data_IF_029363321443
#
_entry.id   IF_029363321443
#
_cell.length_a   1.000
_cell.length_b   1.000
_cell.length_c   1.000
_cell.angle_alpha   90.00
_cell.angle_beta   90.00
_cell.angle_gamma   90.00
#
_symmetry.space_group_name_H-M   'P 1'
#
loop_
_entity.id
_entity.type
_entity.pdbx_description
1 polymer ?
#
# COMPACT_ATOMS: atom_id res chain seq x y z
N UNK A 1 16.20 -0.32 2.26
CA UNK A 1 16.23 -1.73 2.89
C UNK A 1 14.25 -1.92 2.87
N UNK A 2 13.59 -3.11 2.40
CA UNK A 2 12.23 -3.22 2.30
C UNK A 2 11.00 -2.79 3.22
N UNK A 3 11.43 -3.35 4.01
CA UNK A 3 10.77 -3.08 5.65
C UNK A 3 11.18 -2.19 6.57
N UNK A 4 10.42 -1.52 6.26
CA UNK A 4 10.98 0.17 7.53
C UNK A 4 11.00 0.00 8.76
N UNK A 5 9.96 -0.88 9.20
CA UNK A 5 10.79 -1.09 10.76
C UNK A 5 11.76 -1.49 11.02
N UNK A 6 12.69 -2.36 10.30
CA UNK A 6 14.17 -3.28 10.30
C UNK A 6 14.62 -1.85 9.83
N UNK A 7 15.74 -1.88 11.00
CA UNK A 7 17.27 -0.59 10.98
C UNK A 7 17.93 -1.23 11.10
N UNK A 8 18.57 -2.84 11.44
CA UNK A 8 19.73 -3.40 11.03
C UNK A 8 19.64 -4.47 10.18
N UNK A 9 20.79 -4.92 9.49
CA UNK A 9 20.90 -6.04 8.85
C UNK A 9 20.50 -7.34 9.90
N UNK A 10 21.27 -7.41 11.10
CA UNK A 10 20.25 -8.21 11.63
C UNK A 10 19.11 -8.97 11.81
N UNK A 11 18.01 -7.58 11.66
CA UNK A 11 16.61 -8.10 11.73
C UNK A 11 16.31 -8.34 10.58
N UNK A 12 16.77 -8.51 9.12
CA UNK A 12 16.42 -9.63 8.08
C UNK A 12 17.02 -10.64 8.21
N UNK A 13 18.46 -10.69 9.34
CA UNK A 13 18.62 -12.53 9.41
C UNK A 13 17.61 -13.44 9.97
N UNK A 14 17.21 -12.60 11.82
CA UNK A 14 16.79 -12.99 12.16
C UNK A 14 14.90 -13.37 11.91
N UNK A 15 14.58 -12.51 11.02
CA UNK A 15 13.46 -12.84 10.46
C UNK A 15 12.98 -13.66 9.44
N UNK A 16 14.52 -14.07 8.87
CA UNK A 16 14.57 -15.20 7.89
C UNK A 16 14.37 -16.36 8.75
N UNK A 17 15.09 -16.47 9.53
CA UNK A 17 15.53 -17.81 10.76
C UNK A 17 13.86 -18.16 11.30
N UNK A 18 13.11 -16.78 11.49
CA UNK A 18 11.70 -16.64 12.32
C UNK A 18 10.72 -17.75 11.25
N UNK A 19 10.78 -16.87 9.73
CA UNK A 19 10.26 -17.70 8.53
C UNK A 19 10.48 -19.08 8.44
N UNK A 20 11.61 -19.45 8.54
CA UNK A 20 12.04 -21.40 8.55
C UNK A 20 11.12 -21.75 9.66
N UNK A 21 11.44 -21.11 10.65
CA UNK A 21 10.97 -21.59 12.07
C UNK A 21 9.13 -21.63 11.60
N UNK A 22 8.62 -20.65 11.37
CA UNK A 22 7.20 -20.70 11.64
C UNK A 22 6.61 -21.86 10.17
N UNK A 23 7.43 -21.85 8.88
CA UNK A 23 7.35 -23.14 7.78
C UNK A 23 7.17 -24.24 8.87
N UNK A 24 8.20 -24.68 9.10
CA UNK A 24 7.94 -25.63 9.69
C UNK A 24 6.60 -26.17 10.82
N UNK A 25 6.56 -25.09 11.61
CA UNK A 25 4.76 -25.43 11.93
C UNK A 25 3.49 -25.35 11.67
N UNK A 26 2.82 -26.14 11.87
CA UNK A 26 1.56 -26.36 11.63
C UNK A 26 0.62 -24.94 12.24
N UNK A 27 -0.52 -24.80 11.23
CA UNK A 27 -1.22 -23.38 11.53
C UNK A 27 -2.08 -23.84 12.72
N UNK A 28 -2.52 -22.92 13.44
CA UNK A 28 -2.66 -23.13 14.94
C UNK A 28 -2.11 -23.40 15.90
N UNK A 29 -0.73 -23.91 15.54
CA UNK A 29 -0.02 -24.53 16.79
C UNK A 29 0.84 -23.37 17.18
N UNK A 30 0.64 -23.76 19.09
CA UNK A 30 1.32 -22.96 19.88
C UNK A 30 2.55 -22.68 20.28
N UNK A 31 3.70 -22.42 20.34
CA UNK A 31 5.13 -22.28 21.11
C UNK A 31 5.53 -21.20 21.98
N UNK A 32 6.33 -21.17 22.93
CA UNK A 32 6.69 -20.60 23.69
C UNK A 32 7.92 -19.44 22.96
N UNK A 33 8.33 -18.58 23.55
CA UNK A 33 9.31 -17.99 23.52
C UNK A 33 10.82 -18.39 23.28
N UNK A 34 11.17 -18.91 24.68
CA UNK A 34 11.97 -19.99 25.12
C UNK A 34 12.56 -20.96 23.72
N UNK A 35 11.14 -22.06 23.40
CA UNK A 35 11.61 -22.69 22.86
C UNK A 35 11.86 -22.12 21.36
N UNK A 36 11.41 -20.98 20.83
CA UNK A 36 11.51 -20.66 19.43
C UNK A 36 13.02 -19.70 19.70
N UNK A 37 13.59 -19.07 21.02
CA UNK A 37 15.17 -18.79 20.92
C UNK A 37 15.78 -19.88 20.79
N UNK A 38 15.81 -20.87 21.28
CA UNK A 38 16.39 -22.08 21.24
C UNK A 38 16.95 -22.52 19.41
N UNK A 39 15.89 -22.92 19.02
CA UNK A 39 15.62 -23.40 17.43
C UNK A 39 16.39 -21.84 16.85
N UNK A 40 15.94 -20.62 16.78
CA UNK A 40 17.01 -19.80 16.22
C UNK A 40 18.41 -19.58 16.64
N UNK A 41 18.98 -20.07 17.79
CA UNK A 41 19.69 -19.70 18.04
C UNK A 41 21.12 -20.60 17.08
N UNK A 42 20.58 -22.40 16.97
CA UNK A 42 20.85 -23.01 16.48
C UNK A 42 21.01 -22.70 15.30
N UNK A 43 19.76 -21.71 14.31
CA UNK A 43 19.91 -21.75 12.64
C UNK A 43 20.96 -20.62 12.62
N UNK A 44 21.06 -19.75 13.33
CA UNK A 44 21.61 -18.35 13.43
C UNK A 44 23.15 -18.70 13.47
N UNK A 45 23.78 -19.54 14.43
CA UNK A 45 24.93 -19.52 14.50
C UNK A 45 25.82 -19.96 13.19
N UNK A 46 25.88 -19.88 12.29
CA UNK A 46 26.37 -20.18 11.28
C UNK A 46 26.39 -18.95 10.73
N UNK A 47 25.62 -17.96 10.72
CA UNK A 47 24.96 -16.48 9.53
C UNK A 47 26.19 -15.40 10.64
N UNK A 48 25.72 -15.55 12.37
CA UNK A 48 26.22 -14.34 13.16
C UNK A 48 26.72 -14.92 14.49
N UNK A 49 27.15 -14.28 15.73
CA UNK A 49 27.20 -14.67 16.80
C UNK A 49 25.69 -14.34 17.66
N UNK A 50 25.39 -15.44 17.92
CA UNK A 50 24.12 -15.35 18.89
C UNK A 50 24.32 -15.15 20.90
N UNK A 51 23.64 -14.16 21.21
CA UNK A 51 23.22 -14.03 22.38
C UNK A 51 22.17 -12.88 22.71
N UNK A 52 21.12 -14.16 23.19
CA UNK A 52 20.10 -12.70 23.74
C UNK A 52 20.16 -12.65 24.93
N UNK A 53 21.39 -12.62 25.25
CA UNK A 53 21.54 -11.87 26.67
C UNK A 53 22.28 -10.05 26.60
N UNK A 54 23.23 -10.16 25.07
CA UNK A 54 23.07 -8.45 24.82
C UNK A 54 22.05 -7.73 24.45
N UNK A 55 21.25 -6.28 24.82
CA UNK A 55 20.74 -6.02 24.79
C UNK A 55 20.26 -5.49 23.05
N UNK A 56 21.09 -5.07 22.26
CA UNK A 56 21.07 -5.08 21.05
C UNK A 56 20.37 -6.12 20.22
N UNK A 57 20.60 -7.46 20.48
CA UNK A 57 20.09 -8.42 19.74
C UNK A 57 18.32 -8.52 20.12
N UNK A 58 18.37 -8.17 21.78
CA UNK A 58 16.90 -8.32 22.20
C UNK A 58 16.20 -7.57 21.23
N UNK A 59 16.60 -6.01 21.15
CA UNK A 59 16.02 -5.01 20.13
C UNK A 59 15.81 -5.85 18.75
N UNK A 60 16.43 -6.38 17.86
CA UNK A 60 16.38 -6.48 17.12
C UNK A 60 15.44 -8.03 17.01
N UNK A 61 15.25 -8.44 17.82
CA UNK A 61 14.31 -9.29 17.92
C UNK A 61 12.65 -9.13 18.32
N UNK A 62 12.66 -7.99 19.08
CA UNK A 62 11.50 -7.48 19.69
C UNK A 62 11.02 -6.50 18.08
N UNK A 63 11.98 -6.05 17.36
CA UNK A 63 11.18 -5.33 16.25
C UNK A 63 10.74 -6.69 15.27
N UNK A 64 11.91 -7.46 15.29
CA UNK A 64 11.30 -8.56 14.02
C UNK A 64 9.91 -9.47 14.63
N UNK A 65 9.48 -9.70 15.87
CA UNK A 65 8.19 -9.89 16.45
C UNK A 65 7.08 -9.20 16.28
N UNK A 66 7.88 -7.59 16.89
CA UNK A 66 6.47 -6.95 16.48
C UNK A 66 6.26 -6.60 14.64
N UNK A 67 7.22 -6.74 13.86
CA UNK A 67 6.34 -6.82 12.39
C UNK A 67 5.83 -8.40 12.23
N UNK A 68 6.21 -9.58 12.42
CA UNK A 68 5.95 -10.77 12.29
C UNK A 68 4.33 -10.68 13.00
N UNK A 69 3.53 -9.83 13.74
CA UNK A 69 2.67 -10.07 14.62
C UNK A 69 1.91 -8.87 13.81
N UNK A 70 2.47 -7.47 13.43
CA UNK A 70 1.71 -6.88 12.67
C UNK A 70 1.29 -7.06 11.25
N UNK A 71 1.83 -8.27 10.41
CA UNK A 71 2.05 -9.22 9.59
C UNK A 71 0.79 -9.70 9.45
N UNK A 72 0.48 -10.27 10.60
CA UNK A 72 -0.16 -11.62 11.19
C UNK A 72 0.68 -13.06 10.89
N UNK A 73 2.12 -13.09 10.66
CA UNK A 73 2.97 -13.85 10.49
C UNK A 73 2.56 -14.87 11.71
N UNK A 74 2.37 -14.30 13.08
CA UNK A 74 2.13 -15.12 14.33
C UNK A 74 1.10 -14.23 15.08
N UNK A 75 0.69 -14.84 16.20
CA UNK A 75 -0.10 -14.15 17.07
C UNK A 75 0.33 -14.44 18.66
N UNK A 76 0.34 -13.31 19.05
CA UNK A 76 0.32 -13.23 20.68
C UNK A 76 -0.75 -14.13 21.60
N UNK A 77 -0.70 -15.02 22.23
CA UNK A 77 -2.02 -15.60 23.30
C UNK A 77 -1.60 -15.48 24.38
N UNK A 78 -0.48 -15.40 25.40
CA UNK A 78 -0.31 -15.08 26.47
C UNK A 78 1.01 -14.09 26.13
N UNK A 79 1.13 -13.14 27.36
CA UNK A 79 2.48 -12.38 27.30
C UNK A 79 2.32 -10.65 26.40
N UNK A 80 3.36 -10.69 26.54
CA UNK A 80 3.91 -9.41 25.42
C UNK A 80 5.28 -9.27 24.91
N UNK A 81 5.03 -9.26 23.56
CA UNK A 81 6.54 -8.87 22.55
C UNK A 81 7.41 -8.01 23.34
N UNK A 82 6.64 -6.89 23.29
CA UNK A 82 7.94 -5.63 23.39
C UNK A 82 8.26 -5.70 25.25
N UNK A 83 8.10 -6.65 26.02
CA UNK A 83 8.76 -7.08 27.07
C UNK A 83 9.99 -7.75 26.98
N UNK A 84 10.34 -8.34 26.04
CA UNK A 84 11.59 -9.02 25.59
C UNK A 84 12.74 -8.43 25.66
N UNK A 85 12.26 -6.70 25.25
CA UNK A 85 13.76 -6.33 25.36
C UNK A 85 14.35 -5.81 26.90
N UNK A 86 13.33 -5.86 27.84
CA UNK A 86 13.95 -6.05 28.94
C UNK A 86 14.47 -7.30 29.64
N UNK A 87 14.23 -8.41 29.21
CA UNK A 87 15.06 -9.91 29.34
C UNK A 87 13.98 -10.65 28.88
N UNK A 88 14.78 -11.52 28.57
CA UNK A 88 14.11 -13.15 28.11
C UNK A 88 13.80 -14.37 28.69
N UNK A 89 13.60 -13.71 30.02
CA UNK A 89 13.13 -14.66 30.97
C UNK A 89 11.54 -14.96 31.40
N UNK A 90 10.73 -13.54 30.46
CA UNK A 90 9.51 -14.04 30.79
C UNK A 90 9.10 -13.99 29.73
N UNK A 91 8.43 -15.36 29.81
CA UNK A 91 7.56 -16.46 29.01
C UNK A 91 6.62 -15.64 27.98
N UNK A 92 6.64 -15.58 26.95
CA UNK A 92 5.21 -15.40 25.45
C UNK A 92 4.77 -16.74 24.72
N UNK A 93 3.51 -17.00 25.07
CA UNK A 93 3.49 -17.78 23.85
C UNK A 93 2.32 -17.22 22.85
N UNK A 94 2.82 -17.69 21.72
CA UNK A 94 2.57 -17.10 20.51
C UNK A 94 1.70 -18.61 19.74
N UNK A 95 1.05 -18.07 18.87
CA UNK A 95 0.52 -18.85 17.95
C UNK A 95 0.91 -18.85 16.36
N UNK A 96 1.34 -20.18 15.27
CA UNK A 96 1.44 -19.83 13.66
C UNK A 96 0.05 -20.00 13.36
N UNK A 97 -0.29 -18.39 12.98
CA UNK A 97 -0.80 -18.33 11.83
C UNK A 97 -0.83 -19.13 10.71
N UNK A 98 -0.17 -19.48 9.93
CA UNK A 98 -0.22 -20.28 8.65
C UNK A 98 0.69 -18.99 7.67
N UNK A 99 0.49 -17.94 8.30
CA UNK A 99 0.78 -16.80 6.71
C UNK A 99 2.11 -16.75 6.32
N UNK A 100 3.14 -17.21 7.16
CA UNK A 100 4.82 -16.93 7.02
C UNK A 100 4.55 -17.92 5.53
N UNK A 101 3.91 -18.78 5.50
CA UNK A 101 4.20 -20.14 3.96
C UNK A 101 3.59 -18.88 2.89
N UNK A 102 3.08 -18.07 2.77
CA UNK A 102 2.81 -17.10 2.07
C UNK A 102 3.60 -15.26 1.98
N UNK A 103 4.40 -15.25 2.91
CA UNK A 103 5.34 -14.19 3.13
C UNK A 103 6.26 -14.79 2.10
N UNK A 104 7.68 -15.74 2.00
CA UNK A 104 8.28 -16.04 0.76
C UNK A 104 8.11 -16.24 -0.55
N UNK A 105 8.30 -15.38 -0.88
CA UNK A 105 8.22 -15.08 -2.76
C UNK A 105 8.96 -16.42 -3.07
N UNK A 106 8.22 -17.66 -3.60
CA UNK A 106 8.98 -18.73 -4.10
C UNK A 106 9.12 -18.63 -5.86
N UNK A 107 10.29 -18.24 -5.83
CA UNK A 107 10.86 -17.68 -6.71
C UNK A 107 10.96 -19.08 -8.13
N UNK A 108 10.92 -19.22 -9.11
CA UNK A 108 10.52 -20.48 -10.51
C UNK A 108 12.37 -20.09 -10.62
N UNK A 109 12.66 -19.37 -10.49
CA UNK A 109 14.23 -19.85 -10.44
C UNK A 109 15.47 -19.75 -9.68
N UNK A 110 16.42 -20.02 -9.15
CA UNK A 110 17.75 -20.06 -8.71
C UNK A 110 17.29 -18.31 -8.52
N UNK A 111 17.73 -17.97 -7.31
CA UNK A 111 18.34 -15.80 -6.95
C UNK A 111 19.79 -16.19 -6.26
N UNK A 112 20.21 -17.01 -6.08
CA UNK A 112 21.61 -17.11 -5.54
C UNK A 112 22.36 -15.82 -5.76
N UNK A 113 22.46 -15.92 -6.90
CA UNK A 113 23.57 -14.93 -8.01
C UNK A 113 23.21 -13.29 -7.79
N UNK A 114 21.54 -13.02 -7.58
CA UNK A 114 21.21 -11.99 -6.62
C UNK A 114 21.92 -10.51 -5.74
N UNK A 115 21.98 -9.67 -6.48
CA UNK A 115 22.57 -8.77 -5.24
C UNK A 115 22.26 -7.54 -5.16
N UNK A 116 21.29 -7.11 -6.25
CA UNK A 116 20.27 -6.15 -5.87
C UNK A 116 18.86 -5.90 -6.73
N UNK A 117 18.09 -5.07 -6.34
CA UNK A 117 16.76 -5.29 -6.40
C UNK A 117 16.52 -5.05 -8.28
N UNK A 118 17.80 -4.66 -9.14
CA UNK A 118 18.13 -4.10 -10.56
C UNK A 118 18.15 -5.54 -11.30
N UNK A 119 18.85 -7.02 -10.36
CA UNK A 119 18.65 -8.42 -11.08
C UNK A 119 17.34 -8.70 -11.30
N UNK A 120 16.71 -8.75 -10.28
CA UNK A 120 15.07 -8.78 -10.37
C UNK A 120 14.51 -8.57 -11.90
N UNK A 121 14.22 -6.88 -11.77
CA UNK A 121 13.94 -6.19 -12.97
C UNK A 121 14.25 -6.46 -14.37
N UNK A 122 16.11 -7.09 -14.34
CA UNK A 122 16.42 -7.95 -15.70
C UNK A 122 15.96 -9.17 -15.97
N UNK A 123 15.73 -9.84 -14.70
CA UNK A 123 15.33 -11.35 -14.87
C UNK A 123 13.76 -11.24 -15.28
N UNK A 124 13.05 -10.46 -14.89
CA UNK A 124 11.68 -9.95 -15.33
C UNK A 124 11.57 -9.98 -16.84
N UNK A 125 12.41 -9.27 -17.33
CA UNK A 125 12.52 -8.86 -18.77
C UNK A 125 12.26 -10.38 -19.82
N UNK A 126 12.95 -11.81 -19.15
CA UNK A 126 12.97 -12.36 -19.96
C UNK A 126 12.05 -13.69 -19.72
N UNK A 127 10.90 -13.47 -18.68
CA UNK A 127 9.61 -14.26 -18.84
C UNK A 127 8.38 -14.16 -19.60
N UNK A 128 8.92 -15.41 -20.09
CA UNK A 128 7.63 -15.69 -21.73
C UNK A 128 6.36 -15.35 -21.50
N UNK A 129 6.18 -14.31 -22.60
CA UNK A 129 5.11 -14.01 -22.38
C UNK A 129 4.04 -15.14 -22.73
N UNK A 130 3.75 -15.79 -22.14
CA UNK A 130 2.38 -16.80 -22.35
C UNK A 130 1.45 -16.21 -21.70
N UNK A 131 0.56 -17.07 -22.31
CA UNK A 131 -1.44 -16.62 -21.97
C UNK A 131 -1.28 -16.73 -20.56
N UNK A 132 -0.47 -17.66 -19.62
CA UNK A 132 -0.52 -17.87 -17.94
C UNK A 132 -0.20 -16.60 -17.57
N UNK A 133 1.37 -16.00 -18.04
CA UNK A 133 1.78 -14.72 -17.56
C UNK A 133 1.04 -13.60 -17.73
N UNK A 134 0.06 -13.92 -18.96
CA UNK A 134 -0.68 -12.17 -19.25
C UNK A 134 -1.70 -12.53 -18.00
N UNK A 135 -2.59 -13.53 -17.79
CA UNK A 135 -3.59 -13.63 -16.86
C UNK A 135 -2.75 -13.39 -15.50
N UNK A 136 -1.91 -13.81 -15.28
CA UNK A 136 -1.27 -13.16 -13.88
C UNK A 136 -0.96 -11.80 -13.88
N UNK A 137 -0.52 -11.23 -14.84
CA UNK A 137 -0.48 -9.86 -14.78
C UNK A 137 -1.46 -9.16 -14.62
N UNK A 138 -2.46 -9.20 -15.52
CA UNK A 138 -3.75 -8.56 -15.35
C UNK A 138 -4.16 -8.72 -13.77
N UNK A 139 -4.44 -9.95 -13.24
CA UNK A 139 -5.03 -10.04 -11.80
C UNK A 139 -4.21 -9.27 -10.87
N UNK A 140 -2.80 -9.12 -11.13
CA UNK A 140 -1.97 -8.53 -9.96
C UNK A 140 -2.25 -7.48 -10.12
N UNK A 141 -2.11 -6.89 -11.60
CA UNK A 141 -2.12 -5.45 -11.48
C UNK A 141 -3.52 -4.54 -10.80
N UNK A 142 -4.31 -5.43 -11.04
CA UNK A 142 -5.79 -5.28 -10.55
C UNK A 142 -5.87 -5.25 -8.85
N UNK A 143 -5.47 -6.14 -8.20
CA UNK A 143 -5.56 -6.38 -6.94
C UNK A 143 -4.23 -5.57 -6.33
N UNK A 144 -3.13 -5.37 -6.60
CA UNK A 144 -2.24 -4.73 -6.06
C UNK A 144 -1.75 -3.11 -6.24
N UNK A 145 -2.44 -2.79 -7.36
CA UNK A 145 -2.10 -1.19 -7.56
C UNK A 145 -3.48 -0.48 -7.84
N UNK A 146 -3.42 0.64 -7.32
CA UNK A 146 -4.71 1.35 -7.56
C UNK A 146 -5.58 1.28 -8.50
N UNK A 147 -4.80 1.48 -9.54
CA UNK A 147 -5.58 1.62 -10.86
C UNK A 147 -4.60 0.55 -12.15
N UNK A 148 -5.03 0.42 -13.47
CA UNK A 148 -4.53 -0.24 -14.62
C UNK A 148 -5.12 1.10 -15.64
N UNK A 149 -3.78 1.64 -15.75
CA UNK A 149 -3.96 2.77 -17.09
C UNK A 149 -3.68 2.35 -18.47
N UNK A 150 -3.80 2.69 -19.72
CA UNK A 150 -3.24 2.25 -20.72
C UNK A 150 -3.97 3.56 -21.70
N UNK A 151 -3.20 3.39 -22.21
CA UNK A 151 -2.74 5.04 -24.06
C UNK A 151 -2.62 4.20 -25.07
N UNK A 152 -2.31 2.75 -25.37
CA UNK A 152 -1.90 2.78 -26.69
C UNK A 152 -3.12 1.27 -26.46
N UNK A 153 -4.11 1.43 -28.13
CA UNK A 153 -4.61 0.37 -28.34
C UNK A 153 -3.91 -0.85 -28.43
N UNK A 154 -3.32 -0.69 -28.20
CA UNK A 154 -1.95 -1.88 -28.96
C UNK A 154 -2.00 -3.07 -27.50
N UNK A 155 -2.01 -2.26 -26.13
CA UNK A 155 -2.12 -2.71 -25.02
C UNK A 155 -2.43 -4.38 -25.17
N UNK A 156 -1.32 -5.38 -24.84
CA UNK A 156 -2.04 -6.62 -25.01
C UNK A 156 -2.70 -6.73 -23.55
N UNK A 157 -2.32 -5.98 -22.48
CA UNK A 157 -3.47 -6.96 -21.03
C UNK A 157 -4.03 -6.03 -21.25
N UNK A 158 -4.80 -4.87 -21.64
CA UNK A 158 -5.42 -3.75 -21.72
C UNK A 158 -7.08 -4.43 -23.13
N UNK A 159 -6.22 -5.18 -23.66
CA UNK A 159 -7.03 -5.93 -24.47
C UNK A 159 -7.67 -7.42 -24.03
N UNK A 160 -6.53 -7.84 -23.19
CA UNK A 160 -7.38 -9.36 -22.43
C UNK A 160 -7.88 -8.91 -21.72
N UNK A 161 -7.90 -8.02 -20.67
CA UNK A 161 -8.66 -7.50 -19.46
C UNK A 161 -10.38 -7.59 -20.16
N UNK A 162 -9.94 -6.59 -21.48
CA UNK A 162 -11.88 -6.19 -21.97
C UNK A 162 -12.28 -7.44 -22.04
N UNK A 163 -11.75 -8.11 -23.10
CA UNK A 163 -11.95 -9.75 -23.75
C UNK A 163 -12.81 -10.54 -22.14
N UNK A 164 -11.80 -10.34 -20.90
CA UNK A 164 -12.40 -11.17 -19.82
C UNK A 164 -13.21 -10.81 -19.00
N UNK A 165 -13.53 -9.05 -19.24
CA UNK A 165 -14.00 -8.77 -18.34
C UNK A 165 -15.19 -9.42 -17.25
N UNK A 166 -15.79 -10.26 -18.05
CA UNK A 166 -17.08 -10.72 -16.92
C UNK A 166 -16.35 -12.38 -16.37
N UNK A 167 -15.13 -13.04 -16.97
CA UNK A 167 -14.78 -13.69 -15.88
C UNK A 167 -14.08 -13.37 -14.89
N UNK A 168 -13.44 -11.85 -15.02
CA UNK A 168 -12.50 -11.30 -14.16
C UNK A 168 -13.46 -10.45 -13.28
N UNK A 169 -14.24 -10.52 -13.28
CA UNK A 169 -15.09 -9.72 -12.61
C UNK A 169 -16.37 -10.85 -11.28
N UNK A 170 -16.07 -12.07 -12.08
CA UNK A 170 -16.60 -13.16 -11.42
C UNK A 170 -16.00 -13.53 -10.39
N UNK A 171 -14.24 -13.52 -11.07
CA UNK A 171 -13.73 -14.40 -10.02
C UNK A 171 -13.44 -13.53 -9.00
N UNK A 172 -12.38 -12.14 -9.03
CA UNK A 172 -12.24 -11.60 -8.25
C UNK A 172 -13.40 -11.13 -7.08
N UNK A 173 -15.01 -11.08 -7.75
CA UNK A 173 -15.79 -10.71 -6.72
C UNK A 173 -16.15 -12.20 -6.18
N UNK A 174 -15.93 -13.45 -6.02
CA UNK A 174 -16.24 -14.19 -5.49
C UNK A 174 -14.84 -14.53 -4.47
N UNK A 175 -13.96 -13.44 -4.59
CA UNK A 175 -12.80 -13.73 -3.97
C UNK A 175 -12.31 -12.96 -2.92
N UNK A 176 -12.72 -11.11 -3.29
CA UNK A 176 -12.16 -10.17 -2.75
C UNK A 176 -13.39 -9.38 -2.42
N UNK A 177 -14.48 -9.90 -3.09
CA UNK A 177 -15.83 -9.08 -2.71
C UNK A 177 -15.33 -7.44 -3.81
N UNK A 178 -16.50 -6.67 -4.20
CA UNK A 178 -16.21 -5.68 -5.16
C UNK A 178 -16.88 -5.69 -6.87
N UNK A 179 -16.36 -4.34 -7.29
CA UNK A 179 -16.78 -4.81 -8.71
C UNK A 179 -15.66 -4.10 -9.81
N UNK A 180 -15.41 -4.18 -10.65
CA UNK A 180 -14.53 -4.15 -11.91
C UNK A 180 -15.02 -3.02 -12.69
N UNK A 181 -14.33 -1.93 -12.20
CA UNK A 181 -14.95 -0.75 -13.29
C UNK A 181 -13.91 -0.19 -14.27
N UNK A 182 -14.33 -0.18 -15.78
CA UNK A 182 -13.46 0.06 -16.85
C UNK A 182 -14.46 1.05 -17.62
N UNK A 183 -13.34 1.76 -17.61
CA UNK A 183 -13.25 3.22 -18.64
C UNK A 183 -12.39 2.73 -20.24
N UNK A 184 -12.58 4.40 -20.70
CA UNK A 184 -11.75 4.07 -22.28
C UNK A 184 -9.93 4.12 -22.02
N UNK A 185 -9.40 4.51 -21.02
CA UNK A 185 -7.91 4.37 -21.09
C UNK A 185 -7.80 4.36 -19.47
N UNK A 186 -8.89 3.43 -18.61
CA UNK A 186 -8.15 2.48 -17.07
C UNK A 186 -9.25 1.66 -16.68
N UNK A 187 -8.70 0.80 -15.52
CA UNK A 187 -9.38 0.07 -15.10
C UNK A 187 -9.33 0.18 -13.51
N UNK A 188 -10.39 0.18 -12.70
CA UNK A 188 -10.20 -0.28 -11.56
C UNK A 188 -11.20 -1.19 -10.47
N UNK A 189 -10.22 -1.88 -9.94
CA UNK A 189 -11.37 -2.64 -8.89
C UNK A 189 -11.59 -2.09 -7.66
N UNK A 190 -12.74 -2.21 -7.27
CA UNK A 190 -13.79 -1.28 -6.19
C UNK A 190 -14.76 -2.30 -5.09
N UNK A 191 -13.45 -2.15 -4.15
CA UNK A 191 -14.37 -3.01 -3.17
C UNK A 191 -15.82 -1.98 -2.24
N UNK A 192 -16.82 -3.01 -2.11
CA UNK A 192 -18.11 -2.92 -1.98
C UNK A 192 -18.29 -2.56 -0.06
N UNK A 193 -17.62 -3.71 0.61
CA UNK A 193 -17.76 -4.27 1.94
C UNK A 193 -16.52 -4.95 2.43
N UNK A 194 -16.01 -5.93 1.95
CA UNK A 194 -15.01 -6.60 2.03
C UNK A 194 -14.01 -5.43 1.84
N UNK A 195 -13.00 -5.36 3.04
CA UNK A 195 -11.92 -4.31 2.90
C UNK A 195 -10.44 -5.62 2.80
N UNK A 196 -9.48 -5.42 1.59
CA UNK A 196 -8.08 -6.36 2.18
C UNK A 196 -7.35 -5.05 1.70
N UNK A 197 -6.01 -4.69 2.74
CA UNK A 197 -4.96 -4.30 2.59
C UNK A 197 -5.69 -2.21 2.49
N UNK A 198 -4.93 -1.78 2.26
CA UNK A 198 -4.86 -0.08 1.68
C UNK A 198 -5.98 0.06 1.03
N UNK A 199 -6.33 0.85 1.31
CA UNK A 199 -7.60 1.55 0.51
C UNK A 199 -7.85 2.80 0.19
N UNK A 200 -8.02 3.35 -1.21
CA UNK A 200 -8.41 4.83 -1.27
C UNK A 200 -10.11 4.76 -1.53
N UNK A 201 -10.70 5.91 -0.69
CA UNK A 201 -10.61 6.84 -0.26
C UNK A 201 -10.23 6.16 1.56
N UNK A 202 -9.15 6.94 2.22
CA UNK A 202 -8.87 6.26 3.64
C UNK A 202 -9.79 6.80 4.77
N UNK A 203 -9.76 6.68 5.58
CA UNK A 203 -10.47 7.24 6.48
C UNK A 203 -9.38 8.12 6.95
N UNK A 204 -9.01 9.62 6.48
CA UNK A 204 -7.82 10.44 7.07
C UNK A 204 -8.42 12.06 6.06
N UNK A 205 -8.30 12.99 6.95
CA UNK A 205 -8.28 14.75 6.49
C UNK A 205 -7.50 14.65 5.42
N UNK A 206 -6.68 14.08 5.22
CA UNK A 206 -5.60 14.25 3.92
C UNK A 206 -6.17 13.72 2.44
N UNK A 207 -6.73 12.37 2.55
CA UNK A 207 -7.72 11.57 1.45
C UNK A 207 -9.01 12.28 1.12
N UNK A 208 -9.59 13.20 2.29
CA UNK A 208 -10.96 13.56 1.85
C UNK A 208 -10.39 15.02 1.32
N UNK A 209 -9.56 15.60 1.91
CA UNK A 209 -8.80 16.93 0.85
C UNK A 209 -8.85 16.47 0.09
N UNK A 210 -8.00 15.37 -0.46
CA UNK A 210 -7.31 15.06 -2.17
C UNK A 210 -8.70 14.67 -2.88
N UNK A 211 -9.95 14.21 -2.08
CA UNK A 211 -11.10 14.29 -3.13
C UNK A 211 -11.61 15.03 -3.77
N UNK A 212 -11.60 16.35 -2.79
CA UNK A 212 -12.44 17.58 -3.02
C UNK A 212 -11.59 18.39 -3.73
N UNK A 213 -9.81 18.18 -4.12
CA UNK A 213 -8.96 18.68 -5.38
C UNK A 213 -9.26 18.15 -6.33
N UNK A 214 -9.27 16.74 -6.14
CA UNK A 214 -10.05 15.74 -7.58
C UNK A 214 -11.10 16.03 -8.07
N UNK A 215 -12.21 16.78 -7.23
CA UNK A 215 -13.69 16.90 -7.57
C UNK A 215 -13.26 18.50 -8.72
N UNK A 216 -12.63 19.40 -7.90
CA UNK A 216 -12.06 20.67 -8.38
C UNK A 216 -11.44 20.36 -9.67
N UNK A 217 -10.63 19.57 -9.91
CA UNK A 217 -10.06 19.07 -11.19
C UNK A 217 -10.96 18.60 -11.89
N UNK A 218 -11.92 18.24 -11.94
CA UNK A 218 -12.74 17.65 -12.69
C UNK A 218 -13.72 18.32 -13.36
N UNK A 219 -13.82 19.57 -12.48
CA UNK A 219 -14.85 20.40 -12.64
C UNK A 219 -13.80 21.32 -13.69
N UNK A 220 -13.14 21.67 -13.64
CA UNK A 220 -11.87 22.63 -14.70
C UNK A 220 -12.39 21.74 -16.04
N UNK A 221 -12.06 20.26 -15.95
CA UNK A 221 -11.85 19.68 -17.32
C UNK A 221 -13.29 19.76 -18.05
N UNK A 222 -14.61 19.82 -17.23
CA UNK A 222 -16.29 20.00 -17.42
C UNK A 222 -16.23 21.26 -18.24
N UNK A 223 -15.60 22.39 -17.43
CA UNK A 223 -15.52 24.10 -18.09
C UNK A 223 -15.17 23.98 -19.18
N UNK A 224 -14.14 23.24 -19.67
CA UNK A 224 -13.23 23.35 -20.43
C UNK A 224 -12.10 23.93 -20.12
N UNK A 225 -11.90 24.11 -19.05
CA UNK A 225 -10.41 25.40 -18.67
C UNK A 225 -8.94 24.27 -18.64
N UNK A 226 -9.12 22.69 -18.49
CA UNK A 226 -8.33 22.06 -18.45
C UNK A 226 -8.62 21.08 -19.84
N UNK A 227 -7.69 20.62 -20.49
CA UNK A 227 -7.79 19.63 -21.77
C UNK A 227 -7.60 18.12 -21.27
N UNK A 228 -8.02 17.48 -22.09
CA UNK A 228 -7.45 15.70 -21.65
C UNK A 228 -6.57 15.55 -22.74
N UNK A 229 -5.24 15.29 -22.47
CA UNK A 229 -4.57 13.78 -23.93
C UNK A 229 -5.03 12.78 -24.07
N UNK A 230 -4.59 12.50 -25.14
CA UNK A 230 -5.36 10.88 -25.41
C UNK A 230 -5.95 9.66 -24.73
N UNK A 231 -4.33 10.14 -23.00
CA UNK A 231 -4.82 8.85 -22.60
C UNK A 231 -5.66 9.34 -21.33
N UNK A 232 -6.63 10.15 -21.48
CA UNK A 232 -7.59 10.73 -20.63
C UNK A 232 -6.87 11.38 -19.27
N UNK A 233 -5.21 11.91 -19.55
CA UNK A 233 -5.07 12.81 -18.68
C UNK A 233 -4.58 13.89 -18.70
N UNK A 234 -4.70 14.45 -17.75
CA UNK A 234 -4.84 15.90 -17.60
C UNK A 234 -3.24 16.40 -17.12
N UNK A 235 -2.71 17.98 -17.69
CA UNK A 235 -1.84 18.10 -17.37
C UNK A 235 -1.28 19.58 -17.07
N UNK A 236 -0.79 20.32 -15.95
CA UNK A 236 -1.17 21.65 -15.75
C UNK A 236 0.33 21.87 -14.94
N UNK A 237 0.88 23.17 -15.11
CA UNK A 237 1.89 23.48 -14.23
C UNK A 237 1.57 23.22 -12.67
N UNK A 238 3.57 23.02 -12.39
CA UNK A 238 2.96 22.80 -10.85
C UNK A 238 2.69 23.90 -9.82
N UNK A 239 2.66 25.25 -10.59
CA UNK A 239 1.81 27.12 -10.12
C UNK A 239 0.84 26.54 -10.00
N UNK A 240 0.09 26.45 -11.31
CA UNK A 240 -1.41 26.01 -11.59
C UNK A 240 -2.29 25.39 -10.24
N UNK A 241 -1.20 24.51 -9.99
CA UNK A 241 -2.05 22.91 -9.36
C UNK A 241 -1.60 23.68 -7.65
N UNK A 242 -0.66 24.64 -7.43
CA UNK A 242 -0.71 25.24 -6.16
C UNK A 242 -2.01 26.15 -6.36
N UNK A 243 -2.14 26.93 -7.17
CA UNK A 243 -3.36 28.02 -7.33
C UNK A 243 -4.60 26.96 -7.42
N UNK A 244 -4.96 25.99 -7.31
CA UNK A 244 -6.26 25.17 -7.52
C UNK A 244 -6.30 24.94 -6.31
N UNK A 245 -4.95 24.31 -5.27
CA UNK A 245 -5.03 23.49 -3.85
C UNK A 245 -5.60 24.88 -3.28
N UNK A 246 -5.15 26.02 -3.97
CA UNK A 246 -5.26 27.33 -2.59
C UNK A 246 -6.96 27.51 -2.59
N UNK A 247 -7.33 27.35 -3.64
CA UNK A 247 -8.99 27.75 -4.45
C UNK A 247 -9.62 26.67 -3.62
N UNK A 248 -9.16 25.59 -3.87
CA UNK A 248 -9.81 24.54 -2.68
C UNK A 248 -9.67 24.60 -1.38
N UNK A 249 -9.01 25.31 -0.40
CA UNK A 249 -8.29 25.25 1.05
C UNK A 249 -9.51 26.84 1.09
N UNK A 250 -9.30 27.98 0.55
CA UNK A 250 -10.48 29.25 1.07
C UNK A 250 -11.50 28.94 0.84
N UNK A 251 -12.28 28.31 -0.07
CA UNK A 251 -13.38 27.05 -0.23
C UNK A 251 -14.07 26.56 1.09
N UNK A 252 -12.87 25.70 1.34
CA UNK A 252 -13.11 24.06 1.97
C UNK A 252 -12.72 24.35 3.58
N UNK A 253 -11.77 25.39 3.84
CA UNK A 253 -11.53 25.41 5.05
C UNK A 253 -12.30 25.50 6.50
N UNK A 254 -13.53 26.11 6.01
CA UNK A 254 -14.90 26.07 6.90
C UNK A 254 -15.04 24.53 7.63
N UNK A 255 -14.80 23.87 6.77
CA UNK A 255 -14.91 21.79 6.97
C UNK A 255 -14.35 20.88 7.07
N UNK A 256 -13.10 21.65 6.44
CA UNK A 256 -11.96 21.12 6.55
C UNK A 256 -10.89 21.21 8.91
N UNK A 257 -10.19 20.80 9.25
CA UNK A 257 -10.04 20.75 10.29
C UNK A 257 -9.24 21.93 10.51
N UNK A 258 -8.84 22.65 11.46
CA UNK A 258 -7.97 23.92 11.62
C UNK A 258 -6.70 23.48 11.15
N UNK A 259 -6.25 22.46 11.55
CA UNK A 259 -4.82 22.18 10.06
C UNK A 259 -4.61 22.19 9.31
N UNK A 260 -5.48 21.80 8.47
CA UNK A 260 -5.47 21.72 7.01
C UNK A 260 -6.35 23.02 6.21
N UNK A 261 -7.07 23.65 7.24
CA UNK A 261 -7.35 24.77 6.67
C UNK A 261 -6.30 26.26 6.90
N UNK A 262 -5.93 25.77 7.65
CA UNK A 262 -4.88 27.13 8.01
C UNK A 262 -2.82 26.70 7.74
N UNK A 263 -2.81 25.31 6.88
CA UNK A 263 -1.94 24.67 6.42
C UNK A 263 -1.16 25.60 5.28
N UNK A 264 -0.09 25.86 5.41
CA UNK A 264 1.23 26.88 4.43
C UNK A 264 0.51 26.17 3.14
N UNK A 265 0.37 26.73 2.18
CA UNK A 265 0.11 26.23 0.95
C UNK A 265 0.80 25.09 -0.14
N UNK A 266 2.38 25.69 -0.06
CA UNK A 266 3.31 24.77 -0.40
C UNK A 266 3.83 23.36 0.58
N UNK A 267 3.25 23.49 1.55
CA UNK A 267 3.22 22.25 2.55
C UNK A 267 1.76 21.23 2.29
N UNK A 268 0.92 22.57 1.85
CA UNK A 268 -0.20 21.38 1.29
C UNK A 268 -0.61 21.24 0.64
N UNK A 269 0.08 21.98 -0.55
CA UNK A 269 0.33 20.85 -2.28
C UNK A 269 1.12 19.82 -2.01
N UNK A 270 2.50 20.29 -1.17
CA UNK A 270 3.09 18.46 -1.04
C UNK A 270 2.78 17.34 -0.93
N UNK A 271 1.63 17.48 0.86
CA UNK A 271 1.17 16.43 1.14
C UNK A 271 0.26 15.97 0.06
N UNK A 272 -0.17 16.78 -0.17
CA UNK A 272 -1.45 16.42 -1.31
C UNK A 272 -0.99 15.46 -2.44
N UNK A 273 0.26 16.28 -3.03
CA UNK A 273 0.92 15.49 -4.79
C UNK A 273 1.27 13.94 -3.93
N UNK A 274 1.97 14.47 -2.56
CA UNK A 274 2.69 12.72 -2.17
C UNK A 274 1.78 11.57 -1.94
N UNK A 275 0.24 12.01 -1.49
CA UNK A 275 -0.55 10.96 -1.54
C UNK A 275 -1.33 11.15 -2.21
N UNK A 276 -1.09 12.07 -3.38
CA UNK A 276 -1.94 11.51 -5.22
C UNK A 276 -0.93 10.36 -5.90
N UNK A 277 0.32 10.35 -5.71
CA UNK A 277 1.43 9.82 -6.22
C UNK A 277 1.63 8.08 -5.41
N UNK A 278 1.01 8.19 -4.27
CA UNK A 278 1.19 6.90 -3.51
C UNK A 278 -0.40 6.17 -4.60
N UNK A 279 -1.60 6.92 -4.04
CA UNK A 279 -2.11 6.23 -5.12
C UNK A 279 -2.50 6.41 -6.89
N UNK A 280 -1.51 6.80 -7.36
CA UNK A 280 -1.76 6.44 -8.87
C UNK A 280 -2.65 7.66 -9.72
N UNK A 281 -3.43 8.80 -8.81
CA UNK A 281 -4.17 9.82 -9.37
C UNK A 281 -2.84 11.22 -9.75
N UNK A 282 -1.67 10.93 -9.36
CA UNK A 282 -1.43 12.14 -10.22
C UNK A 282 0.44 11.62 -10.17
N UNK A 283 1.19 12.23 -11.06
CA UNK A 283 2.98 12.55 -10.92
C UNK A 283 3.56 13.60 -10.98
N UNK A 284 4.58 14.23 -10.60
CA UNK A 284 5.26 15.07 -11.09
C UNK A 284 6.57 14.77 -11.83
N UNK A 285 6.24 15.34 -13.33
CA UNK A 285 7.31 15.25 -14.39
C UNK A 285 7.91 16.53 -14.96
N UNK A 286 9.17 17.18 -14.62
CA UNK A 286 9.69 18.30 -14.19
C UNK A 286 9.08 19.21 -13.43
N UNK A 287 8.44 20.40 -14.32
CA UNK A 287 7.15 21.35 -13.62
C UNK A 287 6.29 21.09 -14.13
N UNK A 288 5.76 20.45 -14.41
CA UNK A 288 4.41 19.76 -14.25
C UNK A 288 3.63 18.68 -13.47
N UNK A 289 2.62 18.83 -13.29
CA UNK A 289 1.48 17.63 -12.68
C UNK A 289 0.50 16.93 -13.68
N UNK A 290 0.84 15.59 -13.81
CA UNK A 290 0.02 15.10 -14.57
C UNK A 290 -1.08 14.22 -13.65
N UNK A 291 -2.15 14.63 -13.92
CA UNK A 291 -3.63 14.04 -13.27
C UNK A 291 -3.97 12.62 -14.27
N UNK A 292 -3.65 11.52 -13.63
CA UNK A 292 -4.52 10.13 -14.25
C UNK A 292 -6.18 10.20 -14.23
N UNK A 293 -6.78 9.57 -15.29
CA UNK A 293 -8.05 8.89 -15.48
C UNK A 293 -8.77 8.66 -13.50
N UNK A 294 -7.99 8.25 -12.87
CA UNK A 294 -8.80 8.53 -11.57
C UNK A 294 -9.08 9.49 -10.73
N UNK A 295 -8.08 10.55 -10.72
CA UNK A 295 -8.98 11.98 -10.54
C UNK A 295 -10.16 12.42 -10.78
N UNK A 296 -10.82 11.73 -11.94
CA UNK A 296 -12.05 12.00 -12.36
C UNK A 296 -12.97 11.34 -11.61
N UNK A 297 -12.79 10.08 -11.61
CA UNK A 297 -13.45 9.05 -10.75
C UNK A 297 -13.60 9.36 -9.89
N UNK A 298 -12.84 8.86 -8.62
CA UNK A 298 -13.27 9.53 -7.25
C UNK A 298 -12.86 10.61 -6.84
N UNK A 299 -13.83 11.31 -6.38
CA UNK A 299 -14.60 12.27 -6.35
C UNK A 299 -14.87 12.94 -4.81
N UNK A 300 -14.78 13.92 -4.21
CA UNK A 300 -15.69 14.11 -2.74
C UNK A 300 -16.36 15.16 -2.92
N UNK A 301 -17.28 15.28 -2.14
CA UNK A 301 -18.14 16.76 -1.33
C UNK A 301 -18.54 16.89 -0.39
N UNK A 302 -18.51 18.02 0.10
CA UNK A 302 -19.04 17.70 1.71
C UNK A 302 -20.78 18.20 1.33
N UNK A 303 -21.39 17.70 1.96
CA UNK A 303 -23.19 17.84 2.33
C UNK A 303 -22.99 19.59 2.32
N UNK A 304 -23.90 20.28 2.08
CA UNK A 304 -24.15 21.71 2.48
C UNK A 304 -24.75 22.43 3.52
N UNK A 305 -25.20 21.16 4.59
CA UNK A 305 -26.04 21.07 5.20
C UNK A 305 -24.71 21.25 7.16
N UNK A 306 -23.48 20.83 6.67
CA UNK A 306 -22.73 20.76 7.89
C UNK A 306 -22.50 22.24 7.99
N UNK A 307 -22.26 23.14 7.10
CA UNK A 307 -21.42 24.46 6.99
C UNK A 307 -22.77 25.67 7.87
N UNK A 308 -23.30 25.20 9.14
CA UNK A 308 -24.51 25.62 9.88
C UNK A 308 -24.69 25.34 10.94
N UNK A 309 -23.94 24.44 11.71
CA UNK A 309 -24.14 23.61 13.00
C UNK A 309 -23.35 24.54 14.04
N UNK A 310 -22.40 25.13 13.81
CA UNK A 310 -21.35 24.84 14.94
C UNK A 310 -21.33 26.42 15.43
N UNK A 311 -22.46 27.52 14.98
CA UNK A 311 -23.19 28.90 15.55
C UNK A 311 -24.32 28.75 16.18
N UNK A 312 -24.23 27.69 17.33
CA UNK A 312 -25.94 27.53 17.99
C UNK A 312 -25.44 26.82 19.08
N UNK A 313 -24.57 27.07 19.75
CA UNK A 313 -24.62 27.22 21.08
C UNK A 313 -24.11 28.74 21.85
N UNK A 314 -25.06 29.87 22.35
CA UNK A 314 -24.60 30.42 23.52
C UNK A 314 -25.55 31.02 23.69
N UNK A 315 -27.06 30.85 24.33
CA UNK A 315 -28.40 30.79 25.18
C UNK A 315 -28.44 29.98 25.99
#
# INVERSE_FOLDING_TARGET
MGVTQFTRIQDYIIFCALLIYLEEREEGEQFLLSEMLEVLETQLQEYMEVDWTMYAQRRSLVRVLQVAENRGLLKVNDGNSERVADGTEREVLYENTGLSRYFAVNFGRSIETFSSCRDFEAAACFETDTEQSKTQRVYRQLVTAPAFYWISTENKDASYLKAERMRIQRVLGEKLGGSLHLHRNAAFYVYEEERMGELHPEESMLSEVVLTVCKEIRKEVENRHLERDAGDCVSIFRREFQGLVRRCQEREKAVWNKEFGEMEISKLERGILEYMKSWMLAELQGERVIFYPACGKFIGSYLTDFVGEEDKTDE
#
